data_IF_658127458320
#
_entry.id   IF_658127458320
#
_cell.length_a   1.000
_cell.length_b   1.000
_cell.length_c   1.000
_cell.angle_alpha   90.00
_cell.angle_beta   90.00
_cell.angle_gamma   90.00
#
_symmetry.space_group_name_H-M   'P 1'
#
loop_
_entity.id
_entity.type
_entity.pdbx_description
1 polymer ?
#
# COMPACT_ATOMS: atom_id res chain seq x y z
N UNK A 1 -22.90 -21.65 4.61
CA UNK A 1 -22.82 -20.35 3.76
C UNK A 1 -22.01 -19.20 4.64
N UNK A 2 -21.46 -19.70 5.57
CA UNK A 2 -20.82 -18.55 6.42
C UNK A 2 -19.64 -18.75 6.16
N UNK A 3 -18.89 -19.90 5.88
CA UNK A 3 -17.59 -19.63 5.86
C UNK A 3 -16.93 -18.90 4.34
N UNK A 4 -17.56 -19.55 3.73
CA UNK A 4 -17.21 -18.36 2.29
C UNK A 4 -17.64 -17.01 2.53
N UNK A 5 -18.84 -16.67 2.98
CA UNK A 5 -18.63 -15.24 3.45
C UNK A 5 -17.90 -14.40 4.19
N UNK A 6 -17.33 -15.24 5.22
CA UNK A 6 -16.61 -14.70 6.11
C UNK A 6 -15.09 -14.66 5.32
N UNK A 7 -14.80 -15.55 4.31
CA UNK A 7 -13.80 -14.94 3.30
C UNK A 7 -13.67 -14.11 2.80
N UNK A 8 -14.85 -14.09 1.79
CA UNK A 8 -14.97 -12.93 1.07
C UNK A 8 -15.12 -11.69 1.78
N UNK A 9 -15.32 -11.44 3.24
CA UNK A 9 -15.12 -10.64 3.97
C UNK A 9 -13.70 -10.11 4.27
N UNK A 10 -12.73 -10.97 4.35
CA UNK A 10 -11.18 -10.95 4.62
C UNK A 10 -10.67 -10.41 3.61
N UNK A 11 -11.07 -11.01 2.66
CA UNK A 11 -10.33 -10.68 1.02
C UNK A 11 -10.41 -8.95 0.38
N UNK A 12 -11.48 -8.61 1.04
CA UNK A 12 -11.93 -7.14 1.06
C UNK A 12 -11.29 -6.25 1.94
N UNK A 13 -11.65 -6.90 3.07
CA UNK A 13 -10.55 -5.67 3.83
C UNK A 13 -8.80 -5.97 3.82
N UNK A 14 -8.23 -7.32 3.19
CA UNK A 14 -6.89 -7.07 3.03
C UNK A 14 -6.36 -6.33 1.67
N UNK A 15 -7.75 -6.53 0.67
CA UNK A 15 -7.21 -5.61 -0.58
C UNK A 15 -7.40 -4.30 0.16
N UNK A 16 -8.29 -3.39 0.58
CA UNK A 16 -8.24 -2.00 1.31
C UNK A 16 -7.09 -2.04 1.78
N UNK A 17 -6.78 -2.53 2.65
CA UNK A 17 -5.53 -2.14 3.69
C UNK A 17 -4.26 -2.36 3.39
N UNK A 18 -4.31 -3.48 2.31
CA UNK A 18 -2.36 -3.19 1.43
C UNK A 18 -2.84 -2.11 0.70
N UNK A 19 -4.05 -1.80 -0.44
CA UNK A 19 -3.58 -0.83 -0.86
C UNK A 19 -3.47 0.96 -0.45
N UNK A 20 -4.06 0.77 0.97
CA UNK A 20 -4.38 1.81 1.89
C UNK A 20 -2.98 2.17 2.69
N UNK A 21 -1.96 1.05 3.07
CA UNK A 21 -0.25 0.79 3.47
C UNK A 21 0.52 2.04 2.28
N UNK A 22 0.48 1.61 1.20
CA UNK A 22 1.46 2.56 0.32
C UNK A 22 0.77 4.11 0.48
N UNK A 23 -0.74 4.14 0.13
CA UNK A 23 -0.96 5.52 0.19
C UNK A 23 -0.84 6.49 1.38
N UNK A 24 -1.11 5.86 2.82
CA UNK A 24 -0.65 6.18 4.09
C UNK A 24 1.00 6.60 3.91
N UNK A 25 1.50 5.48 3.53
CA UNK A 25 3.23 6.13 3.53
C UNK A 25 3.68 7.36 2.83
N UNK A 26 3.49 7.22 1.42
CA UNK A 26 3.81 8.17 0.99
C UNK A 26 2.54 9.80 1.59
N UNK A 27 1.58 9.47 1.88
CA UNK A 27 0.86 10.57 2.16
C UNK A 27 1.99 11.17 3.19
N UNK A 28 2.19 10.65 4.38
CA UNK A 28 2.72 10.72 5.38
C UNK A 28 4.06 11.47 5.66
N UNK A 29 4.87 10.53 4.48
CA UNK A 29 6.12 11.22 4.59
C UNK A 29 6.04 12.49 3.66
N UNK A 30 5.20 12.94 2.43
CA UNK A 30 4.66 14.27 2.56
C UNK A 30 4.35 14.83 2.56
N UNK A 31 3.05 14.57 3.58
CA UNK A 31 3.10 15.71 4.72
C UNK A 31 3.81 16.49 5.55
N UNK A 32 4.80 15.43 6.27
CA UNK A 32 5.92 15.62 7.30
C UNK A 32 7.19 16.44 6.39
N UNK A 33 7.52 16.24 5.23
CA UNK A 33 8.25 17.09 4.26
C UNK A 33 7.68 18.36 4.26
N UNK A 34 6.26 18.78 4.23
CA UNK A 34 6.04 19.36 3.50
C UNK A 34 5.91 20.33 5.51
N UNK A 35 5.38 19.87 6.72
CA UNK A 35 5.87 20.55 7.83
C UNK A 35 7.44 21.00 7.94
N UNK A 36 7.64 19.95 7.96
CA UNK A 36 9.23 20.59 7.52
C UNK A 36 10.03 21.50 7.13
N UNK A 37 9.30 21.86 5.73
CA UNK A 37 9.64 23.03 5.07
C UNK A 37 9.35 24.66 5.46
N UNK A 38 8.30 24.77 6.42
CA UNK A 38 8.22 25.63 6.98
C UNK A 38 9.00 26.20 8.20
N UNK A 39 9.71 25.51 8.78
CA UNK A 39 11.21 25.75 8.95
C UNK A 39 11.94 26.45 8.33
N UNK A 40 12.61 27.81 8.78
CA UNK A 40 13.70 27.67 8.36
C UNK A 40 14.75 27.72 8.40
N UNK A 41 15.92 27.05 6.38
CA UNK A 41 16.89 26.57 6.82
C UNK A 41 16.30 24.86 6.68
N UNK A 42 15.42 24.25 6.18
CA UNK A 42 15.18 23.15 5.96
C UNK A 42 14.38 22.60 4.89
N UNK A 43 13.84 24.28 4.27
CA UNK A 43 13.35 24.11 2.89
C UNK A 43 13.74 23.57 1.56
N UNK A 44 15.22 23.66 1.91
CA UNK A 44 16.17 22.59 0.81
C UNK A 44 15.79 20.96 0.78
N UNK A 45 15.59 20.74 2.29
CA UNK A 45 15.65 19.09 2.78
C UNK A 45 14.21 18.81 2.53
N UNK A 46 13.29 19.35 2.66
CA UNK A 46 12.00 18.81 2.21
C UNK A 46 11.68 18.82 0.70
N UNK A 47 12.24 20.01 -0.42
CA UNK A 47 12.08 19.86 -1.54
C UNK A 47 12.81 18.29 -2.18
N UNK A 48 14.03 18.25 -1.70
CA UNK A 48 14.23 17.25 -1.80
C UNK A 48 13.86 15.97 -1.27
N UNK A 49 13.43 15.90 -0.94
CA UNK A 49 12.58 14.59 0.07
C UNK A 49 11.36 14.31 -0.99
N UNK A 50 10.28 15.93 -1.36
CA UNK A 50 9.19 15.49 -2.16
C UNK A 50 9.75 15.14 -3.85
N UNK A 51 10.91 16.12 -4.45
CA UNK A 51 11.37 15.76 -5.65
C UNK A 51 11.76 13.76 -5.77
N UNK A 52 12.19 13.25 -4.70
CA UNK A 52 12.89 11.89 -4.35
C UNK A 52 11.38 10.59 -4.61
N UNK A 53 10.51 11.48 -3.80
CA UNK A 53 9.00 10.81 -3.68
C UNK A 53 8.64 10.74 -5.48
N UNK A 54 8.34 12.38 -5.62
CA UNK A 54 7.52 12.37 -6.95
C UNK A 54 8.29 11.45 -8.23
N UNK A 55 9.97 11.32 -8.61
CA UNK A 55 10.38 10.91 -9.26
C UNK A 55 10.28 9.50 -9.02
N UNK A 56 10.40 8.64 -8.00
CA UNK A 56 9.98 7.20 -7.53
C UNK A 56 8.54 6.65 -7.88
N UNK A 57 7.62 8.02 -7.99
CA UNK A 57 6.37 7.49 -8.40
C UNK A 57 6.46 7.82 -9.84
N UNK A 58 7.29 8.34 -10.45
CA UNK A 58 7.14 8.88 -11.91
C UNK A 58 8.33 7.80 -12.32
N UNK A 59 8.75 6.91 -11.70
CA UNK A 59 9.72 5.88 -12.56
C UNK A 59 8.92 4.57 -12.46
N UNK A 60 7.39 4.42 -11.65
CA UNK A 60 6.66 3.14 -11.79
C UNK A 60 5.62 3.83 -12.10
N UNK A 61 4.98 5.07 -12.72
CA UNK A 61 4.00 5.35 -13.38
C UNK A 61 4.44 5.69 -14.55
N UNK A 62 5.32 5.48 -15.80
CA UNK A 62 5.68 5.97 -17.09
C UNK A 62 5.98 7.30 -17.08
N UNK A 63 6.05 8.12 -16.15
CA UNK A 63 6.23 9.87 -16.07
C UNK A 63 4.92 10.03 -15.41
N UNK A 64 3.90 9.87 -14.97
CA UNK A 64 3.24 10.22 -14.44
C UNK A 64 2.88 9.61 -12.66
N UNK A 65 2.62 11.09 -11.57
CA UNK A 65 3.10 9.95 -10.40
C UNK A 65 1.76 8.93 -9.99
N UNK A 66 1.07 9.50 -9.81
CA UNK A 66 -0.43 9.12 -10.04
C UNK A 66 -0.80 7.67 -10.07
N UNK A 67 0.07 7.07 -11.41
CA UNK A 67 0.01 5.99 -11.60
C UNK A 67 0.70 5.13 -11.43
N UNK A 68 1.89 5.55 -10.99
CA UNK A 68 2.99 4.81 -10.15
C UNK A 68 2.14 4.74 -8.39
N UNK A 69 1.82 5.39 -7.77
CA UNK A 69 1.73 5.14 -6.85
C UNK A 69 -0.28 4.37 -7.41
N UNK A 70 -0.81 4.06 -7.95
CA UNK A 70 -1.67 3.05 -8.50
C UNK A 70 -0.75 1.77 -8.54
N UNK A 71 0.20 1.85 -9.33
CA UNK A 71 0.73 0.49 -9.64
C UNK A 71 0.81 -0.20 -8.51
N UNK A 72 1.55 0.36 -7.19
CA UNK A 72 2.62 -0.11 -6.26
C UNK A 72 1.36 -0.54 -5.19
N UNK A 73 0.15 0.76 -5.35
CA UNK A 73 -1.03 -0.21 -4.29
C UNK A 73 -1.44 -1.35 -4.76
N UNK A 74 -1.94 -1.65 -6.29
CA UNK A 74 -2.06 -2.71 -6.76
C UNK A 74 -1.86 -4.14 -6.61
N UNK A 75 0.03 -3.40 -6.77
CA UNK A 75 1.26 -4.96 -6.64
C UNK A 75 0.84 -5.29 -4.90
N UNK A 76 0.99 -4.30 -3.94
CA UNK A 76 0.86 -4.47 -2.74
C UNK A 76 -0.68 -5.28 -2.50
N UNK A 77 -1.55 -4.62 -2.82
CA UNK A 77 -2.92 -5.45 -2.64
C UNK A 77 -2.66 -6.81 -3.06
N UNK A 78 -2.35 -7.20 -4.26
CA UNK A 78 -2.35 -8.29 -4.70
C UNK A 78 -1.38 -9.68 -4.30
N UNK A 79 -0.69 -8.95 -3.19
CA UNK A 79 0.43 -9.85 -2.74
C UNK A 79 -0.36 -9.75 -1.73
N UNK A 80 -0.91 -9.05 -1.00
CA UNK A 80 -1.56 -9.38 0.18
C UNK A 80 -3.11 -10.46 0.29
N UNK A 81 -3.86 -10.64 -1.27
CA UNK A 81 -4.92 -11.36 -1.69
C UNK A 81 -4.21 -12.44 -1.56
N UNK A 82 -3.22 -12.48 -2.57
CA UNK A 82 -2.33 -14.35 -2.27
C UNK A 82 -1.65 -14.59 -1.01
N UNK A 83 -1.72 -13.94 -0.12
CA UNK A 83 -1.63 -14.29 1.48
C UNK A 83 -2.42 -14.52 2.48
N UNK A 84 -3.71 -13.78 1.52
CA UNK A 84 -5.14 -14.66 2.70
C UNK A 84 -5.59 -15.58 1.73
N UNK A 85 -5.51 -15.71 0.58
CA UNK A 85 -6.21 -17.12 0.24
C UNK A 85 -5.05 -18.23 0.85
N UNK A 86 -3.71 -18.05 0.80
CA UNK A 86 -2.74 -19.56 1.34
C UNK A 86 -3.37 -19.61 2.66
N UNK A 87 -3.27 -18.11 3.63
CA UNK A 87 -4.01 -18.37 5.42
C UNK A 87 -5.54 -19.44 5.28
N UNK A 88 -6.24 -19.05 4.37
CA UNK A 88 -7.79 -19.54 3.89
C UNK A 88 -7.10 -21.10 3.91
N UNK A 89 -6.42 -21.68 2.79
CA UNK A 89 -6.41 -22.80 1.99
C UNK A 89 -5.83 -24.02 3.33
N UNK A 90 -4.69 -22.70 4.02
CA UNK A 90 -3.66 -23.81 5.22
C UNK A 90 -4.83 -24.26 6.31
N UNK A 91 -5.93 -23.32 6.37
CA UNK A 91 -6.95 -23.49 7.30
C UNK A 91 -8.13 -24.65 7.42
N UNK A 92 -8.51 -24.67 5.73
CA UNK A 92 -9.19 -25.54 5.14
C UNK A 92 -8.42 -27.41 5.50
N UNK A 93 -7.28 -27.11 5.40
CA UNK A 93 -6.55 -28.39 5.05
C UNK A 93 -6.82 -29.19 6.37
N UNK A 94 -5.94 -28.10 7.51
CA UNK A 94 -5.92 -28.21 9.06
C UNK A 94 -6.97 -28.59 9.65
N UNK A 95 -8.29 -28.70 9.01
CA UNK A 95 -9.95 -29.04 9.57
C UNK A 95 -10.27 -30.09 9.15
N UNK A 96 -9.99 -30.69 7.58
CA UNK A 96 -9.78 -31.92 7.47
C UNK A 96 -9.56 -32.95 7.44
N UNK A 97 -8.35 -32.79 7.85
CA UNK A 97 -7.43 -33.89 8.42
C UNK A 97 -7.52 -34.49 10.21
N UNK A 98 -8.52 -33.28 10.37
CA UNK A 98 -8.85 -33.77 12.05
C UNK A 98 -10.55 -34.37 12.15
#
# INVERSE_FOLDING_TARGET
>A
MSVFTNFLRSLVLTVVFCALAPLLFFGLVLGVATLIGYLPGLANLSGAIADGIMAFLTTFGSGTPIWGIGIICLTCSFVGVLFDIYVHYRYLILHTDS
#
